data_IF_013850561856
#
_entry.id   IF_013850561856
#
_cell.length_a   1.000
_cell.length_b   1.000
_cell.length_c   1.000
_cell.angle_alpha   90.00
_cell.angle_beta   90.00
_cell.angle_gamma   90.00
#
_symmetry.space_group_name_H-M   'P 1'
#
loop_
_entity.id
_entity.type
_entity.pdbx_description
1 polymer ?
#
# COMPACT_ATOMS: atom_id res chain seq x y z
N UNK A 1 56.61 -28.98 3.34
CA UNK A 1 57.41 -28.38 3.66
C UNK A 1 57.33 -28.94 1.92
N UNK A 2 57.41 -27.86 0.73
CA UNK A 2 58.77 -26.40 0.96
C UNK A 2 57.82 -24.87 0.86
N UNK A 3 58.81 -24.30 1.92
CA UNK A 3 58.64 -22.47 2.30
C UNK A 3 59.22 -21.74 0.88
N UNK A 4 58.70 -19.94 0.70
CA UNK A 4 59.76 -19.52 0.14
C UNK A 4 58.98 -19.04 -1.10
N UNK A 5 59.45 -17.83 -1.33
CA UNK A 5 59.42 -15.96 -0.62
C UNK A 5 58.39 -14.96 -1.28
N UNK A 6 58.19 -14.10 -0.70
CA UNK A 6 57.81 -13.03 -0.71
C UNK A 6 58.76 -12.39 -1.56
N UNK A 7 58.37 -11.47 -2.81
CA UNK A 7 58.07 -10.12 -3.14
C UNK A 7 57.10 -9.18 -3.34
N UNK A 8 57.25 -8.28 -2.24
CA UNK A 8 55.58 -7.36 -2.96
C UNK A 8 56.32 -6.00 -3.83
N UNK A 9 55.62 -5.85 -4.96
CA UNK A 9 55.18 -4.64 -5.94
C UNK A 9 54.22 -3.68 -5.55
N UNK A 10 54.04 -2.78 -4.71
CA UNK A 10 52.75 -2.06 -4.97
C UNK A 10 53.41 -1.63 -5.72
N UNK A 11 52.30 -1.18 -6.77
CA UNK A 11 52.29 -0.67 -8.04
C UNK A 11 50.45 0.00 -7.32
N UNK A 12 50.29 0.93 -6.68
CA UNK A 12 49.21 1.94 -6.86
C UNK A 12 49.19 2.77 -8.17
N UNK A 13 48.07 2.29 -9.16
CA UNK A 13 47.68 3.17 -10.10
C UNK A 13 46.21 3.00 -10.30
N UNK A 14 45.78 4.09 -9.56
CA UNK A 14 44.23 4.52 -9.52
C UNK A 14 43.92 5.30 -10.90
N UNK A 15 43.61 4.60 -11.82
CA UNK A 15 43.21 5.03 -13.50
C UNK A 15 42.08 5.02 -12.89
N UNK A 16 41.56 6.63 -12.22
CA UNK A 16 40.19 6.84 -12.22
C UNK A 16 39.74 7.50 -13.82
N UNK A 17 39.39 6.05 -14.81
CA UNK A 17 38.55 5.99 -15.77
C UNK A 17 37.52 7.48 -15.42
N UNK A 18 37.53 8.35 -15.60
CA UNK A 18 36.42 9.65 -16.01
C UNK A 18 36.34 9.38 -17.47
N UNK A 19 35.25 8.53 -17.63
CA UNK A 19 34.18 8.58 -19.04
C UNK A 19 33.59 10.11 -18.74
N UNK A 20 34.28 10.90 -19.27
CA UNK A 20 33.13 12.52 -19.51
C UNK A 20 32.67 11.96 -20.53
N UNK A 21 31.42 11.56 -20.60
CA UNK A 21 30.07 11.54 -22.06
C UNK A 21 29.44 12.62 -21.33
N UNK A 22 29.70 13.59 -21.86
CA UNK A 22 28.61 15.14 -22.23
C UNK A 22 27.84 14.29 -22.44
N UNK A 23 26.41 13.77 -22.05
CA UNK A 23 25.40 14.00 -22.31
C UNK A 23 24.69 15.18 -23.02
N UNK A 24 24.37 15.31 -23.80
CA UNK A 24 23.74 16.50 -24.78
C UNK A 24 22.39 16.28 -24.87
N UNK A 25 21.89 16.32 -23.56
CA UNK A 25 20.41 16.00 -22.76
C UNK A 25 19.58 16.73 -24.07
N UNK A 26 19.21 16.03 -25.26
CA UNK A 26 18.71 16.83 -25.87
C UNK A 26 16.90 17.10 -25.35
N UNK A 27 16.58 18.35 -24.72
CA UNK A 27 15.44 18.67 -23.73
C UNK A 27 14.44 19.10 -24.99
N UNK A 28 14.30 17.94 -26.06
CA UNK A 28 12.67 18.18 -26.27
C UNK A 28 12.06 17.18 -26.74
N UNK A 29 10.49 17.46 -26.27
CA UNK A 29 9.69 16.46 -25.83
C UNK A 29 9.50 15.54 -24.72
N UNK A 30 9.16 16.00 -23.33
CA UNK A 30 8.50 15.23 -22.54
C UNK A 30 7.99 16.83 -21.56
N UNK A 31 7.58 17.64 -21.48
CA UNK A 31 7.19 18.81 -21.10
C UNK A 31 6.06 18.72 -20.40
N UNK A 32 4.98 17.78 -20.48
CA UNK A 32 3.49 17.53 -20.92
C UNK A 32 3.02 16.62 -20.00
N UNK A 33 3.71 15.53 -18.84
CA UNK A 33 2.95 14.38 -18.32
C UNK A 33 3.58 14.18 -17.15
N UNK A 34 4.22 15.00 -16.60
CA UNK A 34 4.55 14.40 -15.16
C UNK A 34 3.73 15.26 -13.79
N UNK A 35 2.29 15.96 -14.03
CA UNK A 35 1.88 16.71 -13.35
C UNK A 35 0.52 15.75 -13.11
N UNK A 36 0.61 14.49 -13.28
CA UNK A 36 -0.57 13.40 -12.81
C UNK A 36 -0.48 12.37 -12.29
N UNK A 37 1.07 12.58 -11.53
CA UNK A 37 1.09 11.67 -10.08
C UNK A 37 0.68 11.74 -8.72
N UNK A 38 0.08 12.11 -8.27
CA UNK A 38 -0.73 13.15 -6.74
C UNK A 38 -2.31 13.08 -6.67
N UNK A 39 -3.07 12.34 -7.92
CA UNK A 39 -4.34 12.48 -7.09
C UNK A 39 -4.98 11.12 -6.56
N UNK A 40 -4.05 10.30 -5.98
CA UNK A 40 -4.57 8.61 -5.84
C UNK A 40 -5.00 8.17 -4.29
N UNK A 41 -5.18 9.34 -3.40
CA UNK A 41 -4.84 9.01 -1.77
C UNK A 41 -6.91 10.08 -1.92
N UNK A 42 -7.62 10.59 -2.70
CA UNK A 42 -8.72 10.55 -2.93
C UNK A 42 -9.61 10.36 -3.02
N UNK A 43 -10.39 8.50 -2.20
CA UNK A 43 -11.29 8.14 -2.68
C UNK A 43 -12.59 8.40 -1.11
N UNK A 44 -13.25 8.01 -1.26
CA UNK A 44 -14.33 8.33 0.10
C UNK A 44 -14.16 7.32 0.79
N UNK A 45 -13.76 7.34 2.47
CA UNK A 45 -13.78 6.35 3.21
C UNK A 45 -15.25 5.80 4.09
N UNK A 46 -15.16 4.63 3.93
CA UNK A 46 -16.13 3.83 4.64
C UNK A 46 -16.16 4.10 6.28
N UNK A 47 -17.16 4.60 6.76
CA UNK A 47 -16.99 5.40 7.90
C UNK A 47 -18.45 4.17 8.65
N UNK A 48 -18.46 3.99 9.76
CA UNK A 48 -19.99 3.29 11.15
C UNK A 48 -20.61 4.41 11.30
N UNK A 49 -21.89 4.86 11.21
CA UNK A 49 -22.09 6.17 11.59
C UNK A 49 -23.79 6.13 12.01
N UNK A 50 -24.26 6.63 12.90
CA UNK A 50 -25.14 6.13 13.79
C UNK A 50 -25.87 7.73 14.72
N UNK A 51 -26.56 8.73 14.45
CA UNK A 51 -27.19 10.07 14.70
C UNK A 51 -27.21 9.82 16.30
N UNK A 52 -26.06 10.90 17.06
CA UNK A 52 -26.34 10.95 18.69
C UNK A 52 -25.71 10.18 19.38
N UNK A 53 -25.12 8.41 18.25
CA UNK A 53 -24.83 7.99 19.44
C UNK A 53 -22.85 8.54 19.97
N UNK A 54 -22.73 7.80 21.23
CA UNK A 54 -21.60 8.20 21.54
C UNK A 54 -20.25 7.45 20.59
N UNK A 55 -19.23 8.33 20.67
CA UNK A 55 -18.01 7.54 20.02
C UNK A 55 -17.36 6.56 20.67
N UNK A 56 -17.37 6.52 22.24
CA UNK A 56 -16.65 5.21 22.92
C UNK A 56 -17.89 3.97 22.35
N UNK A 57 -19.42 4.40 22.43
CA UNK A 57 -20.49 3.41 22.01
C UNK A 57 -20.16 2.45 21.16
N UNK A 58 -19.58 3.42 20.35
CA UNK A 58 -19.39 2.94 18.76
C UNK A 58 -18.21 1.95 18.88
N UNK A 59 -16.87 2.71 19.31
CA UNK A 59 -16.19 1.89 19.50
C UNK A 59 -16.26 0.11 20.19
N UNK A 60 -16.74 0.54 20.84
CA UNK A 60 -17.02 -0.49 21.79
C UNK A 60 -17.72 -1.88 20.98
N UNK A 61 -19.03 -1.20 20.47
CA UNK A 61 -19.56 -1.70 19.06
C UNK A 61 -19.42 -2.84 18.47
N UNK A 62 -18.04 -1.78 17.31
CA UNK A 62 -16.99 -2.74 16.46
C UNK A 62 -16.67 -3.19 17.21
N UNK A 63 -15.40 -3.00 18.15
CA UNK A 63 -14.54 -4.45 18.71
C UNK A 63 -15.57 -5.63 19.06
N UNK A 64 -17.02 -5.52 19.65
CA UNK A 64 -17.79 -6.65 19.98
C UNK A 64 -18.10 -7.33 19.06
N UNK A 65 -18.55 -6.49 17.70
CA UNK A 65 -18.63 -7.06 16.35
C UNK A 65 -17.49 -8.00 15.85
N UNK A 66 -16.75 -7.07 15.67
CA UNK A 66 -15.27 -7.61 15.20
C UNK A 66 -14.78 -8.70 15.73
N UNK A 67 -14.70 -9.13 17.20
CA UNK A 67 -14.48 -10.39 18.04
C UNK A 67 -15.52 -11.27 17.42
N UNK A 68 -16.95 -10.88 17.64
CA UNK A 68 -18.10 -12.07 17.85
C UNK A 68 -17.71 -12.24 15.70
N UNK A 69 -17.47 -11.66 14.66
CA UNK A 69 -17.15 -11.97 13.90
C UNK A 69 -15.69 -12.87 13.06
N UNK A 70 -14.48 -12.86 14.23
CA UNK A 70 -13.53 -13.56 14.71
C UNK A 70 -13.82 -14.86 15.47
N UNK A 71 -14.86 -15.06 16.01
CA UNK A 71 -15.22 -16.27 16.81
C UNK A 71 -15.92 -16.92 15.48
N UNK A 72 -16.87 -16.64 14.60
CA UNK A 72 -17.35 -16.99 13.69
C UNK A 72 -17.01 -17.66 11.98
N UNK A 73 -15.97 -16.68 11.83
CA UNK A 73 -14.99 -16.57 10.51
C UNK A 73 -13.53 -16.50 10.95
N UNK A 74 -13.03 -17.86 11.77
CA UNK A 74 -11.66 -17.48 12.21
C UNK A 74 -10.84 -17.51 10.65
N UNK A 75 -9.44 -17.01 11.09
CA UNK A 75 -8.22 -16.39 10.32
C UNK A 75 -7.90 -18.00 9.51
N UNK A 76 -8.50 -18.10 8.36
CA UNK A 76 -7.87 -19.33 7.72
C UNK A 76 -7.08 -18.82 6.70
N UNK A 77 -5.56 -19.26 6.89
CA UNK A 77 -4.27 -18.28 6.13
C UNK A 77 -4.04 -19.46 5.15
N UNK A 78 -4.15 -19.56 3.21
CA UNK A 78 -3.98 -20.45 2.47
C UNK A 78 -2.58 -19.96 2.15
N UNK A 79 -1.86 -21.02 1.81
CA UNK A 79 -0.51 -20.22 1.26
C UNK A 79 -0.96 -21.13 -0.57
N UNK A 80 -0.28 -20.00 -0.96
CA UNK A 80 -1.15 -20.11 -2.58
C UNK A 80 0.44 -19.32 -3.30
N UNK A 81 0.72 -19.96 -4.68
CA UNK A 81 1.68 -19.32 -5.48
C UNK A 81 0.95 -18.91 -6.94
N UNK A 82 1.91 -17.72 -7.58
CA UNK A 82 1.53 -17.03 -8.50
C UNK A 82 1.72 -17.70 -9.96
N UNK A 83 1.49 -18.10 -10.97
CA UNK A 83 1.70 -18.76 -12.54
C UNK A 83 3.03 -18.75 -12.47
N UNK A 84 4.23 -19.80 -12.98
CA UNK A 84 5.08 -19.22 -13.40
C UNK A 84 5.08 -18.63 -14.83
N UNK A 85 6.19 -17.61 -14.96
CA UNK A 85 6.16 -17.13 -16.17
C UNK A 85 7.31 -17.24 -17.09
N UNK A 86 7.37 -17.53 -18.03
CA UNK A 86 8.32 -17.76 -18.83
C UNK A 86 8.64 -16.41 -19.79
N UNK A 87 10.11 -16.40 -19.44
CA UNK A 87 10.65 -15.65 -20.35
C UNK A 87 11.33 -15.95 -21.61
N UNK A 88 10.91 -15.32 -23.11
CA UNK A 88 11.61 -15.75 -23.75
C UNK A 88 12.95 -15.19 -24.18
N UNK A 89 13.76 -16.61 -24.71
CA UNK A 89 15.04 -15.86 -25.22
C UNK A 89 15.46 -14.79 -26.29
N UNK A 90 16.44 -13.95 -26.18
CA UNK A 90 16.67 -12.69 -26.74
C UNK A 90 18.04 -12.78 -27.66
N UNK A 91 18.44 -12.49 -28.34
CA UNK A 91 19.54 -11.83 -29.05
C UNK A 91 19.81 -10.46 -28.54
N UNK A 92 21.65 -10.34 -28.10
CA UNK A 92 21.34 -8.54 -27.52
C UNK A 92 23.00 -8.75 -28.20
N UNK A 93 23.02 -7.29 -29.13
CA UNK A 93 23.99 -7.06 -30.26
C UNK A 93 24.87 -5.88 -29.96
N UNK A 94 26.16 -6.07 -29.70
CA UNK A 94 26.73 -4.55 -29.64
C UNK A 94 27.74 -4.55 -30.51
N UNK A 95 28.19 -3.32 -30.79
CA UNK A 95 28.95 -3.30 -31.88
C UNK A 95 29.61 -4.61 -32.92
N UNK A 96 28.17 -5.03 -33.38
CA UNK A 96 28.40 -6.25 -34.77
C UNK A 96 28.72 -7.54 -33.60
N UNK A 97 29.05 -8.24 -32.53
CA UNK A 97 29.15 -9.06 -31.86
C UNK A 97 27.56 -9.13 -31.52
N UNK A 98 26.63 -10.38 -31.64
CA UNK A 98 25.73 -10.41 -30.50
C UNK A 98 25.82 -12.04 -30.39
N UNK A 99 25.10 -11.93 -29.07
CA UNK A 99 25.37 -13.33 -28.40
C UNK A 99 23.44 -13.62 -27.85
N UNK A 100 22.96 -14.65 -27.75
CA UNK A 100 21.94 -15.34 -27.41
C UNK A 100 21.76 -15.61 -26.38
N UNK A 101 21.11 -14.78 -25.36
CA UNK A 101 20.40 -15.67 -24.38
C UNK A 101 19.25 -16.79 -24.66
N UNK A 102 19.84 -17.96 -23.67
CA UNK A 102 18.08 -18.71 -23.78
C UNK A 102 17.12 -18.01 -22.69
N UNK A 103 15.47 -18.64 -23.38
CA UNK A 103 14.95 -18.19 -22.48
C UNK A 103 14.91 -18.97 -21.33
N UNK A 104 13.96 -18.47 -20.01
CA UNK A 104 13.89 -19.06 -18.70
C UNK A 104 12.79 -19.09 -18.47
N UNK A 105 12.47 -19.50 -16.82
CA UNK A 105 11.17 -19.87 -16.37
C UNK A 105 11.49 -18.81 -15.23
N UNK A 106 10.70 -17.51 -14.68
CA UNK A 106 10.80 -17.19 -13.78
C UNK A 106 9.24 -17.85 -12.93
N UNK A 107 10.02 -18.58 -11.44
CA UNK A 107 9.01 -18.82 -10.40
C UNK A 107 7.72 -18.06 -9.97
N UNK A 108 6.94 -18.18 -10.06
CA UNK A 108 5.61 -17.53 -9.40
C UNK A 108 5.76 -16.70 -7.76
N UNK A 109 5.17 -16.18 -7.49
CA UNK A 109 5.62 -15.80 -5.73
C UNK A 109 5.05 -16.64 -5.26
N UNK A 110 5.09 -16.85 -4.37
CA UNK A 110 4.35 -17.38 -2.97
C UNK A 110 3.63 -16.32 -1.86
N UNK A 111 2.10 -16.37 -2.03
CA UNK A 111 1.23 -15.43 -1.08
C UNK A 111 0.57 -15.97 -0.09
N UNK A 112 0.23 -15.12 0.66
CA UNK A 112 -0.60 -16.24 1.92
C UNK A 112 -1.99 -14.96 1.89
N UNK A 113 -3.28 -16.07 1.76
CA UNK A 113 -4.74 -15.53 1.54
C UNK A 113 -5.37 -16.19 3.04
N UNK A 114 -6.28 -15.20 3.28
CA UNK A 114 -7.54 -16.01 4.51
C UNK A 114 -8.26 -15.67 4.03
N UNK A 115 -9.05 -16.87 3.76
CA UNK A 115 -10.26 -17.38 2.80
C UNK A 115 -11.61 -16.36 3.83
N UNK A 116 -11.44 -16.77 4.92
CA UNK A 116 -12.61 -16.44 5.50
C UNK A 116 -12.92 -14.70 5.93
N UNK A 117 -11.63 -13.93 5.29
CA UNK A 117 -11.58 -12.63 5.41
C UNK A 117 -13.09 -11.91 5.25
N UNK A 118 -13.44 -12.09 3.70
CA UNK A 118 -14.57 -11.36 2.86
C UNK A 118 -16.04 -12.19 3.55
N UNK A 119 -15.62 -13.40 4.51
CA UNK A 119 -16.92 -13.65 5.14
C UNK A 119 -17.14 -13.03 6.56
N UNK A 120 -16.31 -13.04 7.25
CA UNK A 120 -15.54 -12.04 8.21
C UNK A 120 -16.42 -10.90 8.46
N UNK A 121 -15.94 -9.98 6.77
CA UNK A 121 -16.25 -8.57 6.88
C UNK A 121 -17.68 -8.40 7.18
N UNK A 122 -18.32 -9.29 6.45
CA UNK A 122 -19.66 -9.36 6.22
C UNK A 122 -20.25 -9.66 7.29
N UNK A 123 -19.94 -10.34 8.28
CA UNK A 123 -20.66 -10.74 9.85
C UNK A 123 -20.25 -9.19 10.50
N UNK A 124 -19.01 -9.04 10.21
CA UNK A 124 -18.96 -7.95 11.16
C UNK A 124 -20.15 -6.48 10.40
N UNK A 125 -20.39 -5.97 9.74
CA UNK A 125 -21.30 -5.44 8.76
C UNK A 125 -22.43 -5.51 9.27
N UNK A 126 -23.35 -6.60 9.39
CA UNK A 126 -24.29 -7.39 9.83
C UNK A 126 -24.81 -7.25 11.48
N UNK A 127 -23.77 -7.46 11.91
CA UNK A 127 -24.05 -6.77 13.41
C UNK A 127 -23.57 -5.69 13.42
N UNK A 128 -22.93 -4.73 13.09
CA UNK A 128 -23.10 -3.55 13.43
C UNK A 128 -24.76 -2.70 12.70
N UNK A 129 -24.71 -3.26 11.42
CA UNK A 129 -26.08 -2.86 10.81
C UNK A 129 -27.36 -3.32 11.83
N UNK A 130 -27.09 -4.57 12.61
CA UNK A 130 -28.64 -4.89 13.76
C UNK A 130 -28.08 -4.23 14.81
N UNK A 131 -27.24 -3.37 15.03
CA UNK A 131 -27.40 -2.62 16.30
C UNK A 131 -27.55 -0.87 16.29
N UNK A 132 -27.84 -1.05 14.78
CA UNK A 132 -28.86 0.59 13.99
C UNK A 132 -27.07 1.49 13.69
N UNK A 133 -26.50 0.73 13.38
CA UNK A 133 -25.19 1.47 12.43
C UNK A 133 -25.48 1.60 10.81
N UNK A 134 -25.13 2.52 10.23
CA UNK A 134 -24.93 2.71 8.98
C UNK A 134 -23.67 2.44 8.54
N UNK A 135 -23.38 2.46 7.20
CA UNK A 135 -21.78 2.09 6.78
C UNK A 135 -21.68 3.80 5.35
N UNK A 136 -21.62 4.85 6.17
CA UNK A 136 -21.42 5.62 5.05
C UNK A 136 -20.07 6.41 4.21
N UNK A 137 -20.11 6.71 2.67
CA UNK A 137 -18.62 7.01 2.51
C UNK A 137 -18.72 8.60 2.94
N UNK A 138 -17.32 9.22 3.50
CA UNK A 138 -17.11 10.22 3.78
C UNK A 138 -15.99 10.31 3.04
N UNK A 139 -16.26 12.01 2.62
CA UNK A 139 -14.68 12.67 2.47
C UNK A 139 -13.52 12.64 3.21
N UNK A 140 -12.28 12.12 2.80
CA UNK A 140 -11.24 12.24 3.40
C UNK A 140 -10.50 13.83 3.75
N UNK A 141 -10.81 13.73 5.46
CA UNK A 141 -9.69 15.15 5.55
C UNK A 141 -8.70 15.38 5.78
N UNK A 142 -8.70 16.62 4.52
CA UNK A 142 -7.53 17.16 4.16
C UNK A 142 -6.87 17.82 5.68
N UNK A 143 -5.50 18.40 5.37
CA UNK A 143 -4.54 18.49 5.95
C UNK A 143 -4.97 20.57 6.20
N UNK A 144 -5.98 20.68 5.78
CA UNK A 144 -6.44 22.32 6.21
C UNK A 144 -7.98 21.64 6.88
N UNK A 145 -8.32 20.39 7.02
CA UNK A 145 -9.53 20.39 7.79
C UNK A 145 -9.64 19.60 8.50
N UNK A 146 -8.35 19.31 9.39
CA UNK A 146 -8.09 18.68 10.22
C UNK A 146 -8.68 19.47 11.87
N UNK A 147 -9.81 19.86 11.63
CA UNK A 147 -10.79 20.55 12.48
C UNK A 147 -11.24 19.86 13.93
N UNK A 148 -11.48 20.81 15.09
CA UNK A 148 -11.71 19.64 16.50
C UNK A 148 -12.18 18.70 16.44
N UNK A 149 -12.27 17.94 17.28
CA UNK A 149 -12.93 16.38 17.20
C UNK A 149 -14.60 16.97 17.55
N UNK A 150 -14.64 15.73 16.53
CA UNK A 150 -16.78 16.04 17.13
C UNK A 150 -16.25 15.47 17.98
N UNK A 151 -17.33 16.14 19.20
CA UNK A 151 -17.57 16.26 20.94
C UNK A 151 -17.72 14.49 21.34
N UNK A 152 -17.92 13.87 22.49
CA UNK A 152 -18.08 12.36 23.00
C UNK A 152 -19.39 11.84 22.14
N UNK A 153 -20.03 12.38 21.53
CA UNK A 153 -21.00 12.32 20.39
C UNK A 153 -20.79 12.38 19.12
N UNK A 154 -21.45 11.91 18.13
CA UNK A 154 -21.23 11.81 16.89
C UNK A 154 -22.66 13.04 16.32
N UNK A 155 -21.95 13.72 15.83
CA UNK A 155 -22.91 14.79 15.28
C UNK A 155 -23.66 15.04 14.30
N UNK A 156 -24.95 15.70 13.88
CA UNK A 156 -25.18 15.47 12.32
C UNK A 156 -24.57 15.39 11.50
N UNK A 157 -24.47 14.71 10.72
CA UNK A 157 -23.28 15.07 9.32
C UNK A 157 -23.63 16.32 8.34
N UNK A 158 -22.54 16.88 8.67
CA UNK A 158 -22.90 18.39 6.80
C UNK A 158 -22.01 17.97 5.86
N UNK A 159 -22.17 18.61 4.97
CA UNK A 159 -21.18 18.56 3.56
C UNK A 159 -20.05 19.15 4.16
N UNK A 160 -19.69 19.30 5.59
CA UNK A 160 -18.31 19.90 6.02
C UNK A 160 -17.97 18.45 6.66
N UNK A 161 -18.87 17.51 6.70
CA UNK A 161 -17.75 16.05 7.79
C UNK A 161 -16.78 15.23 6.85
N UNK A 162 -15.69 14.81 7.42
CA UNK A 162 -14.65 14.51 6.82
C UNK A 162 -14.54 13.10 7.81
N UNK A 163 -13.93 12.36 7.58
CA UNK A 163 -13.65 11.46 7.90
C UNK A 163 -12.09 11.22 7.74
N UNK A 164 -10.74 11.10 9.09
CA UNK A 164 -10.15 10.53 9.35
C UNK A 164 -9.79 9.26 10.35
N UNK A 165 -8.98 8.58 8.93
CA UNK A 165 -8.17 7.43 9.64
C UNK A 165 -7.10 7.27 10.58
N UNK A 166 -7.01 7.36 11.77
CA UNK A 166 -6.23 7.43 12.71
C UNK A 166 -4.87 5.97 12.55
N UNK A 167 -3.59 6.65 13.15
CA UNK A 167 -2.46 5.18 12.83
C UNK A 167 -2.87 4.20 13.68
N UNK A 168 -3.88 3.82 14.29
CA UNK A 168 -4.08 2.94 15.29
C UNK A 168 -5.26 2.08 14.64
N UNK A 169 -5.58 2.40 13.46
CA UNK A 169 -6.54 2.36 12.69
C UNK A 169 -8.16 3.00 13.03
N UNK A 170 -8.17 3.47 13.99
CA UNK A 170 -9.55 3.88 14.02
C UNK A 170 -10.15 5.03 13.30
N UNK A 171 -11.49 5.38 13.24
CA UNK A 171 -11.61 6.57 12.10
C UNK A 171 -12.57 7.36 13.04
N UNK A 172 -12.06 8.40 12.87
CA UNK A 172 -12.83 9.18 13.32
C UNK A 172 -13.44 10.71 12.57
N UNK A 173 -14.47 11.00 12.66
CA UNK A 173 -15.42 12.04 12.09
C UNK A 173 -14.85 13.12 12.45
N UNK A 174 -14.17 14.23 11.55
CA UNK A 174 -14.40 15.80 11.61
C UNK A 174 -15.19 16.80 11.47
N UNK A 175 -15.68 17.76 11.66
CA UNK A 175 -15.92 19.17 11.41
C UNK A 175 -15.23 19.87 10.53
N UNK A 176 -14.80 19.74 9.01
CA UNK A 176 -13.87 20.71 8.28
C UNK A 176 -14.42 21.12 6.61
N UNK A 177 -14.85 21.79 6.57
CA UNK A 177 -15.09 22.77 5.80
C UNK A 177 -13.53 23.75 5.41
#
# INVERSE_FOLDING_TARGET
MTDAAFTVKLIVTSSVCGHSFDMQRSYTVTSGAVLLAFTTACGPLPVYYKQGAEVSRLQSDELVCATQALKEAPVANEIRQHPPVFYPGRQVCHNGNCHYYPGYWSEGSIYTVDVNKPLRQRLEKSCMASKGYQQIALKRCTRSSAGTPLGPRLAPLSEASCAQRNRDGSTIIRSGG
#
